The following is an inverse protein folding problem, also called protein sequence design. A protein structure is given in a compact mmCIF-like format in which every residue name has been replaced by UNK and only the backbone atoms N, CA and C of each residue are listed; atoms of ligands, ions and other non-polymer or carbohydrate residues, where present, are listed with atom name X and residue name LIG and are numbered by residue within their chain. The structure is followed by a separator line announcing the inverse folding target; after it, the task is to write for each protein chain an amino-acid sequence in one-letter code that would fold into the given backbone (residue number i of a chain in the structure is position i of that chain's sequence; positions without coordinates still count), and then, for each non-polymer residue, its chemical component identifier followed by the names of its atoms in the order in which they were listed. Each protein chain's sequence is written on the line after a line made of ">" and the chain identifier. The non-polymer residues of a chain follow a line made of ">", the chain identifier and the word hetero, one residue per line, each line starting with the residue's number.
data_IF_484649569380
#
_entry.id   IF_484649569380
#
_cell.length_a   1.000
_cell.length_b   1.000
_cell.length_c   1.000
_cell.angle_alpha   90.00
_cell.angle_beta   90.00
_cell.angle_gamma   90.00
#
_symmetry.space_group_name_H-M   'P 1'
#
loop_
_entity.id
_entity.type
_entity.pdbx_description
1 polymer ?
#
# COMPACT_ATOMS: atom_id res chain seq x y z
N UNK A 1 -27.43 -11.38 6.54
CA UNK A 1 -26.12 -10.44 6.03
C UNK A 1 -25.32 -10.45 7.46
N UNK A 2 -24.29 -9.87 7.41
CA UNK A 2 -23.13 -9.66 8.67
C UNK A 2 -22.42 -8.74 8.07
N UNK A 3 -21.57 -8.07 9.20
CA UNK A 3 -20.15 -7.28 8.49
C UNK A 3 -19.10 -7.99 8.77
N UNK A 4 -18.26 -8.22 7.92
CA UNK A 4 -17.12 -9.05 8.29
C UNK A 4 -16.01 -8.15 7.75
N UNK A 5 -14.95 -8.01 8.86
CA UNK A 5 -13.41 -6.67 8.18
C UNK A 5 -12.52 -7.75 8.35
N UNK A 6 -11.72 -7.39 7.84
CA UNK A 6 -10.09 -7.45 7.43
C UNK A 6 -8.95 -7.21 7.33
N UNK A 7 -7.60 -7.32 7.61
CA UNK A 7 -6.75 -6.75 7.50
C UNK A 7 -5.87 -6.80 6.81
N UNK A 8 -5.25 -5.60 5.52
CA UNK A 8 -4.37 -5.78 4.07
C UNK A 8 -3.35 -4.99 4.71
N UNK A 9 -2.01 -5.85 3.98
CA UNK A 9 -0.77 -5.08 4.39
C UNK A 9 -0.63 -4.20 2.90
N UNK A 10 -0.75 -3.11 2.71
CA UNK A 10 -0.86 -2.38 1.58
C UNK A 10 0.42 -2.28 0.60
N UNK A 11 -0.02 -2.49 -0.50
CA UNK A 11 1.12 -2.66 -1.74
C UNK A 11 1.73 -3.71 -1.22
N UNK A 12 0.94 -5.17 -0.77
CA UNK A 12 2.19 -6.48 -0.61
C UNK A 12 2.68 -6.96 -1.78
N UNK A 13 1.74 -6.90 -2.85
CA UNK A 13 2.18 -7.46 -3.99
C UNK A 13 3.72 -6.71 -4.66
N UNK A 14 3.88 -5.17 -3.99
CA UNK A 14 5.04 -4.71 -4.59
C UNK A 14 6.28 -4.72 -3.51
N UNK A 15 5.87 -5.16 -2.27
CA UNK A 15 6.96 -5.99 -1.18
C UNK A 15 8.28 -6.55 -1.24
N UNK A 16 9.19 -6.39 -1.56
CA UNK A 16 10.40 -7.41 -1.80
C UNK A 16 10.25 -8.48 -1.78
N UNK A 17 11.05 -9.31 -2.38
CA UNK A 17 10.74 -10.92 -1.89
C UNK A 17 11.15 -11.23 -0.96
N UNK A 18 10.15 -12.31 -0.25
CA UNK A 18 10.79 -12.89 1.50
C UNK A 18 10.50 -11.46 2.35
N UNK A 19 9.98 -10.57 2.17
CA UNK A 19 8.56 -9.98 3.35
C UNK A 19 8.20 -10.59 4.00
N UNK A 20 8.15 -10.18 5.08
CA UNK A 20 6.92 -11.07 6.36
C UNK A 20 6.75 -9.50 7.25
N UNK A 21 5.36 -9.35 7.93
CA UNK A 21 4.79 -8.73 8.75
C UNK A 21 4.52 -8.92 10.26
N UNK A 22 4.88 -9.36 10.93
CA UNK A 22 4.30 -10.27 12.35
C UNK A 22 3.63 -9.12 12.98
N UNK A 23 2.14 -8.89 13.10
CA UNK A 23 1.27 -7.49 13.49
C UNK A 23 0.65 -7.97 14.48
N UNK A 24 0.42 -7.63 15.47
CA UNK A 24 -0.59 -7.77 16.26
C UNK A 24 -1.75 -6.66 15.99
N UNK A 25 -3.27 -7.07 15.88
CA UNK A 25 -4.16 -5.75 16.07
C UNK A 25 -5.29 -6.60 16.74
N UNK A 26 -6.64 -5.34 16.54
CA UNK A 26 -7.66 -5.52 16.80
C UNK A 26 -8.81 -4.67 16.30
N UNK A 27 -9.69 -4.89 16.16
CA UNK A 27 -10.93 -4.04 15.75
C UNK A 27 -11.76 -3.85 16.65
N UNK A 28 -12.38 -2.26 16.68
CA UNK A 28 -13.40 -1.90 17.51
C UNK A 28 -14.42 -1.02 16.96
N UNK A 29 -15.63 -1.61 16.75
CA UNK A 29 -16.96 -0.96 16.63
C UNK A 29 -17.39 -0.13 17.38
N UNK A 30 -17.10 1.00 17.15
CA UNK A 30 -17.59 2.29 18.21
C UNK A 30 -19.42 2.14 18.40
N UNK A 31 -19.50 2.23 19.28
CA UNK A 31 -20.74 2.80 19.38
C UNK A 31 -20.78 4.15 19.89
N UNK A 32 -21.88 5.20 18.78
CA UNK A 32 -21.18 6.35 18.80
C UNK A 32 -22.45 7.43 19.63
N UNK A 33 -23.08 6.44 20.20
CA UNK A 33 -23.93 7.17 21.10
C UNK A 33 -23.26 7.68 22.43
N UNK A 34 -22.65 6.60 22.80
CA UNK A 34 -21.97 6.16 24.28
C UNK A 34 -20.51 5.39 24.35
N UNK A 35 -19.62 6.53 24.23
CA UNK A 35 -18.55 5.26 24.14
C UNK A 35 -18.35 4.72 25.34
N UNK A 36 -18.55 5.01 26.43
CA UNK A 36 -18.46 3.70 27.78
C UNK A 36 -18.99 2.64 27.04
N UNK A 37 -20.40 2.17 26.11
CA UNK A 37 -20.62 1.06 25.94
C UNK A 37 -20.16 0.98 24.73
N UNK A 38 -19.65 0.95 23.82
CA UNK A 38 -18.06 0.03 23.46
C UNK A 38 -18.29 -0.76 22.90
N UNK A 39 -18.10 -1.14 22.71
CA UNK A 39 -17.76 -2.84 22.70
C UNK A 39 -16.57 -3.13 22.51
N UNK A 40 -15.46 -2.57 22.65
CA UNK A 40 -14.49 -4.01 22.95
C UNK A 40 -14.92 -5.44 23.54
N UNK A 41 -15.83 -5.70 22.36
CA UNK A 41 -16.30 -7.04 22.48
C UNK A 41 -15.07 -8.07 22.98
N UNK A 42 -15.39 -8.95 24.00
CA UNK A 42 -14.60 -9.72 24.39
C UNK A 42 -14.51 -11.19 23.29
N UNK A 43 -15.09 -10.68 22.44
CA UNK A 43 -15.03 -11.83 20.83
C UNK A 43 -14.65 -10.93 19.75
N UNK A 44 -13.90 -9.83 20.15
CA UNK A 44 -12.80 -9.14 18.79
C UNK A 44 -11.39 -9.50 19.29
N UNK A 45 -10.98 -10.36 19.65
CA UNK A 45 -10.03 -11.02 19.85
C UNK A 45 -8.96 -10.37 19.28
N UNK A 46 -7.71 -10.17 19.86
CA UNK A 46 -6.48 -9.80 19.86
C UNK A 46 -6.06 -10.48 19.09
N UNK A 47 -5.67 -10.30 17.70
CA UNK A 47 -5.12 -11.44 16.35
C UNK A 47 -3.89 -10.65 16.03
N UNK A 48 -2.78 -12.19 16.25
CA UNK A 48 -1.71 -11.54 15.97
C UNK A 48 -1.05 -12.88 14.73
N UNK A 49 -0.91 -11.86 13.84
CA UNK A 49 -0.55 -13.18 12.25
C UNK A 49 1.10 -12.34 11.71
N UNK A 50 1.26 -13.54 10.81
CA UNK A 50 2.21 -13.16 10.05
C UNK A 50 1.68 -12.94 8.53
N UNK A 51 2.05 -11.91 8.07
CA UNK A 51 1.70 -11.05 6.34
C UNK A 51 2.68 -11.35 6.11
N UNK A 52 2.40 -11.78 4.83
CA UNK A 52 3.49 -12.11 3.66
C UNK A 52 2.99 -12.08 2.36
N UNK A 53 3.83 -12.45 1.05
CA UNK A 53 3.42 -12.65 -0.12
C UNK A 53 2.42 -13.50 -0.56
N UNK A 54 1.87 -14.22 0.32
CA UNK A 54 0.73 -15.41 -0.05
C UNK A 54 -0.17 -15.31 0.55
N UNK A 55 0.17 -14.68 2.12
CA UNK A 55 -1.02 -14.44 3.15
C UNK A 55 -0.88 -12.37 3.54
N UNK A 56 -1.23 -11.84 2.22
CA UNK A 56 -0.74 -10.63 2.84
C UNK A 56 -2.15 -10.23 3.58
N UNK A 57 -3.62 -10.49 3.55
CA UNK A 57 -4.78 -10.19 4.24
C UNK A 57 -4.95 -11.39 5.26
N UNK A 58 -5.79 -10.85 6.26
CA UNK A 58 -6.34 -11.75 7.09
C UNK A 58 -7.52 -11.63 7.66
N UNK A 59 -8.30 -12.28 7.05
CA UNK A 59 -9.72 -12.05 7.06
C UNK A 59 -9.85 -12.34 8.81
N UNK A 60 -10.87 -11.83 9.80
CA UNK A 60 -11.68 -11.70 11.04
C UNK A 60 -12.41 -12.68 10.99
N UNK A 61 -12.28 -13.80 11.86
CA UNK A 61 -13.03 -15.48 12.19
C UNK A 61 -14.45 -15.22 12.35
N UNK A 62 -14.87 -13.91 13.51
CA UNK A 62 -16.34 -13.70 13.60
C UNK A 62 -16.95 -12.65 12.72
N UNK A 63 -17.74 -13.28 12.00
CA UNK A 63 -18.84 -11.95 11.67
C UNK A 63 -19.72 -11.34 12.09
N UNK A 64 -20.33 -10.18 12.30
CA UNK A 64 -20.94 -9.56 13.14
C UNK A 64 -22.38 -9.50 12.84
N UNK A 65 -23.27 -10.45 13.08
CA UNK A 65 -24.65 -9.88 12.79
C UNK A 65 -25.11 -8.52 12.47
N UNK A 66 -25.65 -8.44 11.44
CA UNK A 66 -26.52 -7.35 10.73
C UNK A 66 -27.67 -6.48 12.28
N UNK A 67 -28.10 -7.78 12.56
CA UNK A 67 -28.96 -7.61 13.65
C UNK A 67 -28.37 -7.15 15.21
N UNK A 68 -27.09 -7.37 15.55
CA UNK A 68 -26.47 -6.75 16.52
C UNK A 68 -26.09 -5.17 16.12
N UNK A 69 -25.74 -5.22 15.14
CA UNK A 69 -25.25 -3.57 14.53
C UNK A 69 -26.66 -2.48 14.19
N UNK A 70 -28.10 -3.37 13.72
CA UNK A 70 -28.97 -2.57 13.17
C UNK A 70 -30.37 -2.52 14.83
N UNK A 71 -29.97 -3.07 15.59
CA UNK A 71 -30.61 -2.61 16.96
C UNK A 71 -31.23 -1.72 17.16
N UNK A 72 -32.38 -1.46 16.94
CA UNK A 72 -33.26 -0.21 17.59
C UNK A 72 -32.54 0.59 18.42
N UNK A 73 -32.39 1.73 18.28
CA UNK A 73 -31.27 2.24 19.92
C UNK A 73 -29.88 2.03 20.05
N UNK A 74 -29.30 1.01 19.29
CA UNK A 74 -28.14 0.38 19.53
C UNK A 74 -27.01 0.85 19.47
N UNK A 75 -26.77 1.96 18.89
CA UNK A 75 -25.79 3.28 18.78
C UNK A 75 -24.82 3.02 17.93
N UNK A 76 -24.89 1.76 17.08
CA UNK A 76 -23.51 1.37 15.85
C UNK A 76 -23.49 1.99 14.99
N UNK A 77 -24.80 2.22 14.30
CA UNK A 77 -25.42 2.73 13.20
C UNK A 77 -25.96 4.56 13.72
N UNK A 78 -25.28 4.78 13.30
CA UNK A 78 -25.61 6.54 13.34
C UNK A 78 -25.99 7.10 12.18
N UNK A 79 -27.27 7.62 11.51
CA UNK A 79 -26.84 8.30 10.23
C UNK A 79 -26.56 7.69 8.85
N UNK A 80 -26.91 5.97 9.23
CA UNK A 80 -26.13 5.11 8.20
C UNK A 80 -24.75 4.78 7.96
N UNK A 81 -24.20 5.29 9.16
CA UNK A 81 -23.00 4.80 9.06
C UNK A 81 -22.31 4.10 10.19
N UNK A 82 -21.07 3.33 10.06
CA UNK A 82 -20.24 2.40 11.20
C UNK A 82 -19.07 3.20 11.33
N UNK A 83 -18.64 3.55 12.45
CA UNK A 83 -17.09 3.61 12.77
C UNK A 83 -16.96 2.69 13.18
N UNK A 84 -15.85 2.18 12.64
CA UNK A 84 -14.50 1.34 12.99
C UNK A 84 -13.66 1.83 13.29
N UNK A 85 -12.72 1.07 14.43
CA UNK A 85 -10.92 1.99 14.83
C UNK A 85 -10.35 0.17 14.64
N UNK A 86 -8.88 0.35 14.13
CA UNK A 86 -8.40 -0.68 14.19
C UNK A 86 -6.98 -0.42 14.96
N UNK A 87 -6.52 -0.99 15.59
CA UNK A 87 -5.61 -0.75 16.37
C UNK A 87 -4.43 -1.80 15.67
N UNK A 88 -3.03 -1.75 15.37
CA UNK A 88 -2.06 -2.21 15.21
C UNK A 88 -0.67 -2.06 15.50
N UNK A 89 -0.57 -3.13 15.90
CA UNK A 89 1.52 -3.27 16.54
C UNK A 89 2.31 -4.01 15.49
N UNK A 90 2.87 -3.65 15.36
CA UNK A 90 4.09 -4.08 13.94
C UNK A 90 5.42 -4.87 15.06
N UNK A 91 4.62 -6.21 15.83
CA UNK A 91 5.78 -7.03 16.57
C UNK A 91 7.22 -6.76 15.91
N UNK A 92 7.25 -7.65 14.48
CA UNK A 92 8.56 -8.09 13.67
C UNK A 92 8.23 -7.78 12.61
N UNK A 93 9.19 -7.05 11.56
CA UNK A 93 9.53 -7.43 10.27
C UNK A 93 10.58 -7.78 9.95
N UNK A 94 10.41 -8.91 8.82
CA UNK A 94 11.41 -9.34 7.72
C UNK A 94 11.21 -8.99 6.80
N UNK A 95 12.40 -9.61 5.88
CA UNK A 95 12.93 -9.15 4.68
C UNK A 95 13.21 -7.27 4.65
N UNK A 96 14.85 -7.63 4.63
CA UNK A 96 15.52 -6.36 3.89
C UNK A 96 14.83 -5.56 3.08
N UNK A 97 14.50 -4.51 3.15
CA UNK A 97 14.79 -3.42 2.02
C UNK A 97 16.13 -3.66 1.87
N UNK A 98 16.71 -4.38 1.10
CA UNK A 98 17.89 -3.80 0.65
C UNK A 98 17.87 -2.42 0.77
N UNK A 99 18.57 -2.08 1.53
CA UNK A 99 19.49 -1.91 2.58
C UNK A 99 19.79 -1.48 3.64
N UNK A 100 20.99 -1.85 4.43
CA UNK A 100 21.47 -1.50 5.66
C UNK A 100 22.48 -0.12 5.71
N UNK A 101 22.01 0.39 4.27
CA UNK A 101 22.61 1.31 3.38
C UNK A 101 22.14 2.66 3.63
N UNK A 102 22.67 3.81 4.19
CA UNK A 102 21.95 5.08 3.99
C UNK A 102 21.47 5.59 2.86
N UNK A 103 20.14 5.90 2.38
CA UNK A 103 19.43 6.79 1.57
C UNK A 103 20.33 7.67 0.84
N UNK A 104 20.69 8.13 -0.19
CA UNK A 104 21.16 9.10 -0.70
C UNK A 104 19.97 10.20 -0.59
N UNK A 105 19.77 11.81 -0.14
CA UNK A 105 19.26 12.48 -1.06
C UNK A 105 19.13 12.42 -2.19
N UNK A 106 18.50 12.43 -3.44
CA UNK A 106 18.43 12.80 -4.96
C UNK A 106 17.73 14.15 -5.25
N UNK A 107 17.76 14.85 -4.77
CA UNK A 107 16.75 16.26 -5.23
C UNK A 107 15.38 16.32 -4.64
N UNK A 108 15.39 15.58 -3.28
CA UNK A 108 14.49 15.36 -2.67
C UNK A 108 13.73 14.35 -2.25
N UNK A 109 13.95 12.83 -2.52
CA UNK A 109 14.36 11.73 -2.95
C UNK A 109 15.02 10.99 -2.21
N UNK A 110 14.46 10.24 -1.28
CA UNK A 110 14.99 8.81 -0.09
C UNK A 110 15.80 7.81 -1.87
N UNK A 111 16.52 8.04 -2.06
CA UNK A 111 17.31 6.85 -3.00
C UNK A 111 18.19 6.10 -2.68
N UNK A 112 18.27 4.80 -2.76
CA UNK A 112 19.89 3.90 -2.11
C UNK A 112 20.89 3.90 -3.38
N UNK A 113 22.24 4.24 -2.96
CA UNK A 113 23.28 4.12 -4.04
C UNK A 113 23.05 2.84 -5.06
N UNK A 114 22.30 1.88 -4.57
CA UNK A 114 22.75 0.62 -5.19
C UNK A 114 21.28 0.93 -6.88
N UNK A 115 20.09 1.91 -6.49
CA UNK A 115 19.21 2.25 -7.40
C UNK A 115 19.46 2.80 -8.07
N UNK A 116 21.10 3.92 -8.03
CA UNK A 116 21.01 5.01 -8.90
C UNK A 116 21.12 4.49 -10.72
N UNK A 117 21.48 3.30 -10.66
CA UNK A 117 21.52 2.92 -12.20
C UNK A 117 20.64 2.64 -12.74
N UNK A 118 18.91 2.48 -11.70
CA UNK A 118 17.86 2.90 -12.57
C UNK A 118 17.29 4.45 -12.23
N UNK A 119 17.77 4.61 -11.62
CA UNK A 119 17.04 6.51 -11.49
C UNK A 119 17.84 7.81 -12.15
N UNK A 120 19.58 7.43 -12.37
CA UNK A 120 19.58 8.52 -12.65
C UNK A 120 19.49 9.12 -13.96
N UNK A 121 19.51 7.72 -14.88
CA UNK A 121 19.26 8.20 -16.13
C UNK A 121 17.39 8.61 -16.21
N UNK A 122 16.80 8.55 -15.72
CA UNK A 122 15.59 9.38 -15.50
C UNK A 122 15.24 10.97 -15.44
N UNK A 123 16.31 11.28 -14.06
CA UNK A 123 16.71 12.62 -14.04
C UNK A 123 17.34 13.67 -15.06
N UNK A 124 18.34 12.46 -16.18
CA UNK A 124 19.02 13.13 -16.91
C UNK A 124 17.74 13.34 -18.39
N UNK A 125 17.02 12.40 -18.66
CA UNK A 125 15.84 12.36 -19.47
C UNK A 125 14.76 13.13 -19.28
N UNK A 126 14.32 13.41 -17.84
CA UNK A 126 12.69 14.09 -17.21
C UNK A 126 13.59 14.51 -16.21
N UNK A 127 14.39 15.96 -16.03
CA UNK A 127 14.52 16.59 -14.94
C UNK A 127 13.83 17.00 -13.86
N UNK A 128 12.54 17.13 -14.26
CA UNK A 128 11.03 17.77 -14.15
C UNK A 128 10.38 16.84 -13.33
N UNK A 129 10.41 15.67 -13.61
CA UNK A 129 9.60 14.63 -13.22
C UNK A 129 8.71 14.59 -12.12
N UNK A 130 10.04 14.77 -11.00
CA UNK A 130 9.40 14.63 -9.55
C UNK A 130 9.41 16.03 -8.87
N UNK A 131 9.62 17.49 -9.68
CA UNK A 131 9.41 18.46 -8.91
C UNK A 131 8.07 19.22 -8.28
N UNK A 132 6.67 18.24 -8.71
CA UNK A 132 5.32 18.54 -7.74
C UNK A 132 5.60 17.32 -6.83
N UNK A 133 5.89 16.95 -6.93
CA UNK A 133 6.05 15.46 -5.79
C UNK A 133 6.80 15.46 -4.71
N UNK A 134 8.20 16.43 -4.69
CA UNK A 134 9.40 16.72 -3.79
C UNK A 134 8.46 17.87 -2.85
N UNK A 135 7.95 18.77 -3.49
CA UNK A 135 7.04 19.92 -3.09
C UNK A 135 6.02 19.26 -2.08
N UNK A 136 5.85 18.35 -1.79
CA UNK A 136 4.99 17.60 -0.90
C UNK A 136 5.48 17.26 0.25
N UNK A 137 4.98 17.99 1.72
CA UNK A 137 5.04 17.62 3.36
C UNK A 137 4.52 16.19 3.34
N UNK A 138 5.57 15.13 2.62
CA UNK A 138 5.55 14.01 2.51
C UNK A 138 6.54 13.46 2.90
N UNK A 139 6.11 12.50 3.97
CA UNK A 139 7.70 11.48 4.98
C UNK A 139 8.33 10.73 4.05
N UNK A 140 9.62 10.54 4.48
CA UNK A 140 10.49 9.82 3.99
C UNK A 140 10.33 8.53 3.56
N UNK A 141 9.83 7.90 4.48
CA UNK A 141 8.94 6.31 4.11
C UNK A 141 7.99 6.30 3.16
N UNK A 142 7.34 7.37 3.14
CA UNK A 142 6.28 7.77 1.59
C UNK A 142 7.18 8.04 0.81
N UNK A 143 7.90 8.85 0.56
CA UNK A 143 8.63 9.01 -1.01
C UNK A 143 9.71 7.70 -1.06
N UNK A 144 10.43 7.07 -0.08
CA UNK A 144 10.68 5.76 -0.50
C UNK A 144 10.04 4.41 -1.34
N UNK A 145 8.52 4.27 -0.57
CA UNK A 145 7.75 3.46 -1.31
C UNK A 145 7.06 3.82 -2.93
N UNK A 146 6.97 5.31 -2.57
CA UNK A 146 6.32 6.30 -4.22
C UNK A 146 8.05 5.43 -5.07
N UNK A 147 9.29 5.93 -4.49
CA UNK A 147 10.56 5.43 -5.80
C UNK A 147 10.32 4.35 -6.05
N UNK A 148 10.48 3.34 -4.87
CA UNK A 148 10.44 1.74 -5.10
C UNK A 148 9.35 1.04 -6.17
N UNK A 149 8.40 1.86 -6.03
CA UNK A 149 7.34 1.43 -7.30
C UNK A 149 7.60 1.80 -8.62
N UNK A 150 8.62 3.56 -8.83
CA UNK A 150 8.79 3.40 -9.83
C UNK A 150 10.01 2.84 -10.14
N UNK A 151 10.77 2.66 -9.12
CA UNK A 151 12.09 1.02 -9.95
C UNK A 151 11.64 0.41 -10.32
N UNK A 152 10.72 -0.21 -9.51
CA UNK A 152 10.08 -1.86 -9.95
C UNK A 152 9.19 -1.85 -11.17
N UNK A 153 8.51 -0.63 -11.56
CA UNK A 153 7.91 -0.29 -13.01
C UNK A 153 9.36 -0.64 -14.05
N UNK A 154 10.30 0.25 -13.95
CA UNK A 154 11.30 0.41 -15.00
C UNK A 154 11.82 -0.99 -15.21
N UNK A 155 11.95 -1.58 -14.17
CA UNK A 155 12.68 -3.05 -14.23
C UNK A 155 11.72 -4.31 -14.78
N UNK A 156 10.36 -3.78 -14.73
CA UNK A 156 9.48 -4.44 -15.36
C UNK A 156 9.58 -4.20 -16.71
N UNK A 157 9.54 -3.08 -17.34
CA UNK A 157 9.32 -2.40 -18.23
C UNK A 157 11.29 -2.80 -19.41
N UNK A 158 11.76 -3.53 -18.57
CA UNK A 158 12.85 -4.12 -19.36
C UNK A 158 12.93 -5.65 -19.51
N UNK A 159 12.00 -6.08 -19.05
CA UNK A 159 11.47 -7.84 -19.11
C UNK A 159 11.20 -8.01 -20.75
N UNK A 160 11.16 -9.20 -21.07
CA UNK A 160 10.86 -9.74 -22.14
C UNK A 160 9.48 -9.36 -22.26
N UNK A 161 9.05 -8.84 -23.81
CA UNK A 161 7.25 -8.84 -24.00
C UNK A 161 6.64 -9.45 -23.42
N UNK A 162 7.04 -10.56 -23.47
CA UNK A 162 5.54 -11.96 -22.73
C UNK A 162 6.04 -11.90 -21.36
N UNK A 163 6.77 -11.30 -20.53
CA UNK A 163 6.88 -11.72 -19.00
C UNK A 163 6.18 -9.82 -18.54
N UNK A 164 6.24 -9.02 -19.42
CA UNK A 164 5.64 -7.81 -18.59
C UNK A 164 4.29 -7.72 -18.26
N UNK A 165 3.85 -7.21 -17.18
CA UNK A 165 2.33 -7.15 -16.50
C UNK A 165 1.73 -6.04 -17.16
N UNK A 166 1.21 -5.96 -18.11
CA UNK A 166 0.61 -4.46 -18.64
C UNK A 166 -0.49 -3.95 -17.78
N UNK A 167 -1.44 -5.34 -16.79
CA UNK A 167 -2.06 -4.89 -15.95
C UNK A 167 -1.37 -3.95 -14.68
N UNK A 168 -0.75 -4.31 -13.84
CA UNK A 168 0.70 -3.98 -13.19
C UNK A 168 1.12 -2.56 -13.38
N UNK A 169 1.76 -2.44 -14.90
CA UNK A 169 2.40 -1.00 -15.03
C UNK A 169 1.33 -0.20 -15.60
N UNK A 170 0.06 -0.53 -16.00
CA UNK A 170 -1.17 0.62 -15.69
C UNK A 170 -1.61 1.12 -14.17
N UNK A 171 -1.65 0.17 -13.23
CA UNK A 171 -2.08 0.59 -11.89
C UNK A 171 -0.74 1.34 -11.21
N UNK A 172 0.19 0.81 -11.25
CA UNK A 172 1.65 1.95 -10.41
C UNK A 172 1.44 2.93 -11.52
N UNK A 173 1.48 3.32 -12.73
CA UNK A 173 1.05 4.67 -13.27
C UNK A 173 0.01 5.68 -12.67
N UNK A 174 -0.96 4.99 -12.79
CA UNK A 174 -1.92 5.82 -12.02
C UNK A 174 -1.48 6.10 -10.48
N UNK A 175 -0.89 5.31 -9.62
CA UNK A 175 -0.88 5.34 -8.37
C UNK A 175 0.37 6.71 -8.48
N UNK A 176 1.64 6.35 -9.25
CA UNK A 176 2.75 7.58 -9.56
C UNK A 176 2.29 8.80 -9.88
N UNK A 177 1.52 8.83 -10.66
CA UNK A 177 0.55 9.93 -11.15
C UNK A 177 -0.20 11.04 -10.18
N UNK A 178 -0.98 9.88 -9.61
CA UNK A 178 -1.85 10.32 -8.50
C UNK A 178 -1.08 11.01 -6.97
N UNK A 179 0.38 10.43 -7.18
CA UNK A 179 0.79 11.39 -5.89
C UNK A 179 1.90 12.46 -6.09
N UNK A 180 1.80 12.62 -7.75
CA UNK A 180 2.06 13.69 -8.16
C UNK A 180 3.66 13.60 -9.17
N UNK A 181 3.86 12.53 -9.22
CA UNK A 181 5.08 12.34 -10.47
C UNK A 181 4.30 12.63 -11.78
N UNK A 182 5.34 13.39 -13.11
CA UNK A 182 5.00 13.61 -14.39
C UNK A 182 5.14 12.14 -14.69
N UNK A 183 4.72 11.40 -15.11
CA UNK A 183 5.00 10.02 -15.39
C UNK A 183 4.27 9.74 -16.85
N UNK A 184 4.04 11.25 -17.68
CA UNK A 184 3.63 10.91 -19.23
C UNK A 184 4.55 10.24 -20.01
N UNK A 185 6.00 10.10 -19.97
CA UNK A 185 6.76 9.42 -20.98
C UNK A 185 6.96 7.93 -20.81
N UNK A 186 6.60 7.37 -19.54
CA UNK A 186 5.94 6.09 -18.93
C UNK A 186 4.92 5.68 -19.67
N UNK A 187 3.43 6.58 -19.44
CA UNK A 187 2.49 6.13 -19.85
C UNK A 187 2.65 5.32 -21.67
N UNK A 188 3.32 6.66 -22.03
CA UNK A 188 3.49 6.67 -23.52
C UNK A 188 4.35 5.03 -24.27
N UNK A 189 5.27 5.08 -23.28
CA UNK A 189 6.10 3.56 -23.25
C UNK A 189 5.46 2.55 -23.12
N UNK A 190 4.41 2.06 -22.21
CA UNK A 190 4.02 1.02 -22.05
C UNK A 190 2.73 1.31 -22.78
N UNK A 191 1.81 1.86 -23.58
CA UNK A 191 1.62 2.05 -24.43
C UNK A 191 1.88 1.02 -25.96
N UNK A 192 3.27 1.72 -26.12
CA UNK A 192 3.85 1.34 -27.47
C UNK A 192 4.22 -0.08 -27.19
N UNK A 193 4.83 -0.50 -26.11
CA UNK A 193 5.04 -1.91 -25.69
C UNK A 193 3.87 -2.73 -25.38
N UNK A 194 2.28 -2.12 -25.24
CA UNK A 194 1.35 -3.24 -25.45
C UNK A 194 0.66 -3.06 -27.11
N UNK A 195 1.07 -2.58 -27.71
CA UNK A 195 0.33 -2.24 -28.84
C UNK A 195 1.33 -3.35 -29.58
N UNK A 196 2.88 -3.30 -29.33
CA UNK A 196 4.14 -4.26 -30.01
C UNK A 196 3.50 -6.05 -29.55
N UNK A 197 2.88 -5.85 -28.27
CA UNK A 197 2.88 -7.44 -27.91
C UNK A 197 1.05 -7.84 -28.82
N UNK A 198 0.53 -6.79 -29.51
CA UNK A 198 -1.01 -7.25 -29.72
C UNK A 198 -0.54 -7.09 -31.46
N UNK A 199 0.81 -6.95 -31.93
CA UNK A 199 1.28 -7.33 -33.23
C UNK A 199 1.87 -8.47 -33.66
#
# INVERSE_FOLDING_TARGET
>A
LSLSLSLMVSDADFMPPGWKRHARFSFTIVNQISEEVSQQSSDLTETQEWFDHKTPAWDFANSIPLGKLDAKHGGFIVDGKVKIVVEVNVLEAVGKYEDDEDFLDLYGLPVYPSEMEFVSPIFEQHPDFALAFVEKDLGTYFKRVVIHQLIFLIKDLRKPLQDISFYHAHHTLVYLKAVGLDVGWLEKKVSDLKEKKEN
#
